data_IF_423650307409
#
_entry.id   IF_423650307409
#
_cell.length_a   1.000
_cell.length_b   1.000
_cell.length_c   1.000
_cell.angle_alpha   90.00
_cell.angle_beta   90.00
_cell.angle_gamma   90.00
#
_symmetry.space_group_name_H-M   'P 1'
#
loop_
_entity.id
_entity.type
_entity.pdbx_description
1 polymer ?
#
# COMPACT_ATOMS: atom_id res chain seq x y z
N UNK A 1 -15.42 -14.70 -6.45
CA UNK A 1 -14.17 -14.49 -5.21
C UNK A 1 -12.73 -14.72 -6.15
N UNK A 2 -12.16 -13.79 -5.46
CA UNK A 2 -10.61 -14.20 -6.54
C UNK A 2 -9.99 -15.43 -6.20
N UNK A 3 -10.18 -15.97 -5.38
CA UNK A 3 -9.83 -17.45 -4.64
C UNK A 3 -10.63 -18.35 -5.28
N UNK A 4 -11.58 -18.21 -5.65
CA UNK A 4 -13.14 -19.03 -6.78
C UNK A 4 -12.01 -19.23 -8.71
N UNK A 5 -10.99 -17.83 -8.62
CA UNK A 5 -10.64 -17.95 -9.73
C UNK A 5 -9.04 -18.25 -10.04
N UNK A 6 -8.66 -18.89 -9.10
CA UNK A 6 -7.29 -19.35 -8.70
C UNK A 6 -6.18 -18.24 -8.52
N UNK A 7 -6.29 -17.56 -8.22
CA UNK A 7 -5.63 -16.54 -7.58
C UNK A 7 -4.74 -16.96 -6.71
N UNK A 8 -3.52 -16.29 -6.35
CA UNK A 8 -2.87 -16.32 -5.35
C UNK A 8 -3.11 -15.49 -3.88
N UNK A 9 -3.35 -16.30 -3.22
CA UNK A 9 -4.06 -14.70 -2.04
C UNK A 9 -3.11 -15.61 -0.96
N UNK A 10 -3.23 -13.86 -0.26
CA UNK A 10 -2.28 -14.05 1.25
C UNK A 10 -3.15 -14.79 2.08
N UNK A 11 -2.65 -15.71 3.23
CA UNK A 11 -3.38 -16.47 3.84
C UNK A 11 -3.13 -15.80 5.28
N UNK A 12 -2.55 -14.31 5.53
CA UNK A 12 -2.11 -14.08 6.67
C UNK A 12 -3.46 -12.49 6.72
N UNK A 13 -4.17 -12.21 7.51
CA UNK A 13 -5.29 -11.29 8.29
C UNK A 13 -5.25 -9.92 7.41
N UNK A 14 -6.10 -9.29 6.51
CA UNK A 14 -6.14 -8.04 6.08
C UNK A 14 -5.69 -6.97 6.90
N UNK A 15 -4.27 -6.54 6.96
CA UNK A 15 -4.08 -4.85 8.27
C UNK A 15 -3.93 -4.01 7.08
N UNK A 16 -4.89 -2.83 7.07
CA UNK A 16 -4.97 -1.70 5.80
C UNK A 16 -3.59 -1.17 6.60
N UNK A 17 -2.68 -0.30 5.77
CA UNK A 17 -1.34 0.23 5.99
C UNK A 17 -0.88 0.81 4.82
N UNK A 18 0.00 1.80 4.90
CA UNK A 18 0.57 2.60 3.58
C UNK A 18 1.83 2.07 3.57
N UNK A 19 2.88 1.73 3.19
CA UNK A 19 4.06 1.28 3.09
C UNK A 19 4.98 2.76 2.88
N UNK A 20 5.61 3.03 3.71
CA UNK A 20 6.26 4.15 3.79
C UNK A 20 7.45 3.87 3.16
N UNK A 21 8.69 2.95 3.54
CA UNK A 21 9.88 2.42 3.14
C UNK A 21 9.82 1.13 2.79
N UNK A 22 10.54 0.48 1.98
CA UNK A 22 11.56 -0.73 1.96
C UNK A 22 12.76 -1.01 2.23
N UNK A 23 13.46 -1.96 2.97
CA UNK A 23 14.31 -2.25 3.55
C UNK A 23 15.64 -0.95 3.56
N UNK A 24 14.95 -0.26 4.48
CA UNK A 24 15.74 1.21 4.89
C UNK A 24 16.70 1.27 6.13
N UNK A 25 17.60 1.77 6.27
CA UNK A 25 18.63 1.81 7.35
C UNK A 25 18.24 3.05 8.07
N UNK A 26 17.62 2.75 9.32
CA UNK A 26 17.17 3.65 10.23
C UNK A 26 18.32 4.83 10.81
N UNK A 27 18.54 6.19 10.48
CA UNK A 27 19.89 6.84 11.61
C UNK A 27 19.28 6.70 12.98
N UNK A 28 20.54 6.89 13.52
CA UNK A 28 21.08 6.52 15.04
C UNK A 28 20.10 7.38 15.92
N UNK A 29 19.18 7.06 16.31
CA UNK A 29 18.78 8.01 17.29
C UNK A 29 16.99 8.06 17.01
N UNK A 30 16.74 7.83 15.18
CA UNK A 30 14.98 7.43 14.66
C UNK A 30 14.44 6.64 15.94
N UNK A 31 13.10 7.11 16.11
CA UNK A 31 12.06 6.76 16.96
C UNK A 31 10.30 6.58 15.90
N UNK A 32 10.21 5.43 15.51
CA UNK A 32 9.14 5.46 14.67
C UNK A 32 8.00 5.84 15.88
N UNK A 33 8.00 5.56 16.53
CA UNK A 33 6.81 6.33 17.71
C UNK A 33 6.91 7.67 18.14
N UNK A 34 7.57 8.04 17.85
CA UNK A 34 8.43 9.61 18.61
C UNK A 34 7.74 10.22 17.17
N UNK A 35 8.04 9.68 15.77
CA UNK A 35 7.18 10.08 14.49
C UNK A 35 5.78 10.12 14.51
N UNK A 36 5.10 8.84 14.99
CA UNK A 36 4.01 8.88 14.88
C UNK A 36 2.90 9.11 16.06
N UNK A 37 3.63 9.83 17.26
CA UNK A 37 3.32 10.78 17.92
C UNK A 37 2.92 12.25 17.69
N UNK A 38 4.28 12.59 16.70
CA UNK A 38 3.38 13.78 15.91
C UNK A 38 2.90 14.16 15.31
N UNK A 39 2.54 13.18 13.93
CA UNK A 39 1.48 12.78 12.66
C UNK A 39 0.46 13.57 13.28
N UNK A 40 -0.33 14.34 13.25
CA UNK A 40 -1.38 14.67 13.54
C UNK A 40 -2.70 13.41 12.71
N UNK A 41 -4.25 13.69 13.18
CA UNK A 41 -4.79 12.81 12.49
C UNK A 41 -4.99 12.68 11.14
N UNK A 42 -4.47 11.53 10.42
CA UNK A 42 -5.12 12.13 8.87
C UNK A 42 -6.49 11.32 8.24
N UNK A 43 -7.78 11.64 8.11
CA UNK A 43 -8.69 11.29 7.26
C UNK A 43 -8.66 11.52 6.02
N UNK A 44 -9.41 10.62 4.90
CA UNK A 44 -9.65 10.90 3.41
C UNK A 44 -10.97 10.32 3.54
N UNK A 45 -11.60 10.83 2.35
CA UNK A 45 -13.00 10.02 1.58
C UNK A 45 -12.18 9.01 0.67
N UNK A 46 -12.17 7.40 0.81
CA UNK A 46 -11.91 6.32 -0.54
C UNK A 46 -13.24 6.81 -1.63
N UNK A 47 -13.24 7.14 -2.70
CA UNK A 47 -13.92 7.74 -3.63
C UNK A 47 -13.48 6.23 -4.98
N UNK A 48 -12.37 5.12 -5.21
CA UNK A 48 -12.14 4.95 -5.81
C UNK A 48 -11.66 3.51 -5.93
N UNK A 49 -11.63 2.23 -5.92
CA UNK A 49 -11.19 0.71 -5.94
C UNK A 49 -10.16 0.71 -7.88
N UNK A 50 -9.22 1.06 -7.49
CA UNK A 50 -8.39 0.49 -8.50
C UNK A 50 -7.45 -0.75 -8.78
N UNK A 51 -7.69 -1.10 -10.00
CA UNK A 51 -7.18 -2.56 -9.96
C UNK A 51 -5.43 -1.89 -10.94
N UNK A 52 -4.51 -2.54 -10.29
CA UNK A 52 -3.01 -1.49 -10.60
C UNK A 52 -2.50 -2.99 -11.65
N UNK A 53 -1.64 -2.23 -12.45
CA UNK A 53 -0.62 -3.28 -13.02
C UNK A 53 0.89 -2.68 -12.47
N UNK A 54 1.59 -3.59 -11.92
CA UNK A 54 2.83 -3.18 -11.38
C UNK A 54 4.26 -3.79 -12.24
N UNK A 55 4.93 -2.98 -12.59
CA UNK A 55 5.52 -3.11 -13.87
C UNK A 55 7.28 -2.73 -13.10
N UNK A 56 8.57 -3.78 -13.23
CA UNK A 56 9.83 -3.08 -13.33
C UNK A 56 10.66 -2.62 -14.72
N UNK A 57 10.54 -1.55 -14.51
CA UNK A 57 11.23 -0.46 -15.97
C UNK A 57 12.74 0.12 -15.37
N UNK A 58 14.09 -0.78 -16.23
CA UNK A 58 15.09 -0.55 -15.72
C UNK A 58 15.39 -0.26 -13.90
N UNK A 59 15.01 -0.82 -13.27
CA UNK A 59 14.70 -1.44 -11.97
C UNK A 59 13.84 -0.19 -11.21
N UNK A 60 13.02 0.12 -12.01
CA UNK A 60 12.21 1.14 -11.06
C UNK A 60 10.55 0.05 -10.98
N UNK A 61 10.33 -0.08 -10.04
CA UNK A 61 8.70 -0.08 -9.57
C UNK A 61 8.06 1.12 -10.39
N UNK A 62 7.18 0.71 -11.38
CA UNK A 62 5.87 1.79 -12.05
C UNK A 62 4.63 1.06 -12.10
N UNK A 63 3.73 1.85 -11.72
CA UNK A 63 2.43 1.42 -11.38
C UNK A 63 0.79 2.19 -12.02
N UNK A 64 0.51 1.23 -12.69
CA UNK A 64 -0.50 1.96 -14.06
C UNK A 64 -1.67 1.39 -13.72
N UNK A 65 -2.92 2.18 -13.68
CA UNK A 65 -4.22 1.89 -13.44
C UNK A 65 -4.79 1.26 -14.75
N UNK A 66 -5.26 -0.02 -14.81
CA UNK A 66 -5.60 -0.35 -15.57
C UNK A 66 -7.51 -0.76 -15.81
N UNK A 67 -7.81 -0.54 -14.32
CA UNK A 67 -9.44 -0.31 -14.15
C UNK A 67 -9.76 0.01 -12.65
N UNK A 68 -10.80 0.51 -13.01
CA UNK A 68 -11.63 1.03 -11.37
C UNK A 68 -12.56 1.09 -11.20
N UNK A 69 -13.33 0.79 -9.31
CA UNK A 69 -14.82 1.28 -9.44
C UNK A 69 -14.55 2.09 -8.34
N UNK A 70 -15.98 2.95 -8.94
CA UNK A 70 -15.96 4.29 -8.00
C UNK A 70 -17.31 3.88 -7.24
N UNK A 71 -16.90 4.44 -6.14
CA UNK A 71 -17.06 3.84 -4.59
C UNK A 71 -18.31 5.13 -4.39
N UNK A 72 -20.17 4.83 -4.22
CA UNK A 72 -20.85 5.90 -3.85
C UNK A 72 -20.35 6.23 -2.24
#
# INVERSE_FOLDING_TARGET
RLSEASFPTEERPFKPHITLARRQKCRKGFDPEKLLAQMPPLTMQVGRVSLMKSENIRGKIVYSEIYGVDLQ
#
